data_IF_487737631320
#
_entry.id   IF_487737631320
#
_cell.length_a   1.000
_cell.length_b   1.000
_cell.length_c   1.000
_cell.angle_alpha   90.00
_cell.angle_beta   90.00
_cell.angle_gamma   90.00
#
_symmetry.space_group_name_H-M   'P 1'
#
loop_
_entity.id
_entity.type
_entity.pdbx_description
1 polymer ?
#
# COMPACT_ATOMS: atom_id res chain seq x y z
N UNK A 1 6.85 24.98 8.46
CA UNK A 1 6.40 23.89 9.47
C UNK A 1 5.40 22.93 8.45
N UNK A 2 4.74 23.07 7.66
CA UNK A 2 4.04 22.44 6.72
C UNK A 2 4.74 21.58 5.86
N UNK A 3 5.58 22.70 5.07
CA UNK A 3 6.64 22.13 4.44
C UNK A 3 7.42 20.50 4.79
N UNK A 4 8.11 20.51 6.02
CA UNK A 4 8.14 19.45 6.73
C UNK A 4 7.44 18.58 6.71
N UNK A 5 6.35 18.79 7.18
CA UNK A 5 5.39 17.39 6.82
C UNK A 5 4.69 17.02 5.38
N UNK A 6 4.95 18.02 4.89
CA UNK A 6 4.63 17.35 3.11
C UNK A 6 5.98 16.55 2.93
N UNK A 7 7.14 16.91 3.13
CA UNK A 7 8.29 16.23 2.67
C UNK A 7 8.64 14.82 3.19
N UNK A 8 8.08 14.89 4.51
CA UNK A 8 8.12 13.90 5.49
C UNK A 8 7.32 12.88 4.72
N UNK A 9 5.92 13.07 4.81
CA UNK A 9 5.08 12.32 3.66
C UNK A 9 5.01 11.49 2.89
N UNK A 10 5.68 12.45 2.01
CA UNK A 10 6.79 12.26 0.53
C UNK A 10 7.32 11.12 0.51
N UNK A 11 8.14 10.90 1.87
CA UNK A 11 9.69 10.23 2.26
C UNK A 11 9.16 8.74 2.37
N UNK A 12 8.00 9.12 3.56
CA UNK A 12 7.49 7.40 3.57
C UNK A 12 6.42 7.28 2.60
N UNK A 13 5.69 7.88 1.59
CA UNK A 13 5.03 7.28 0.72
C UNK A 13 5.80 6.09 0.09
N UNK A 14 7.51 6.91 -0.43
CA UNK A 14 8.37 6.52 -1.11
C UNK A 14 8.80 5.20 -0.56
N UNK A 15 9.00 5.42 0.34
CA UNK A 15 9.16 3.85 0.87
C UNK A 15 8.38 2.72 1.49
N UNK A 16 7.07 3.35 1.38
CA UNK A 16 6.22 1.86 1.20
C UNK A 16 6.19 1.32 0.03
N UNK A 17 6.14 2.43 -1.14
CA UNK A 17 6.42 1.89 -2.79
C UNK A 17 7.60 1.13 -3.04
N UNK A 18 8.80 1.63 -1.91
CA UNK A 18 9.90 0.39 -2.34
C UNK A 18 9.78 -0.80 -1.72
N UNK A 19 8.69 -0.89 -0.59
CA UNK A 19 8.42 -2.09 0.23
C UNK A 19 7.51 -2.96 -0.62
N UNK A 20 6.85 -2.61 -1.02
CA UNK A 20 5.55 -2.87 -1.70
C UNK A 20 5.89 -3.78 -2.91
N UNK A 21 7.05 -2.93 -3.75
CA UNK A 21 7.82 -3.35 -5.08
C UNK A 21 8.26 -4.44 -4.53
N UNK A 22 8.89 -4.93 -3.51
CA UNK A 22 9.99 -5.60 -2.94
C UNK A 22 8.74 -7.11 -2.67
N UNK A 23 7.84 -6.74 -2.28
CA UNK A 23 6.90 -7.85 -1.69
C UNK A 23 7.64 -7.58 -0.24
N UNK A 24 7.84 -6.80 0.46
CA UNK A 24 8.31 -6.71 1.77
C UNK A 24 7.02 -6.11 2.97
N UNK A 25 5.67 -6.60 2.55
CA UNK A 25 4.55 -6.23 3.49
C UNK A 25 4.72 -6.05 4.75
N UNK A 26 5.53 -6.70 5.53
CA UNK A 26 5.25 -6.87 7.27
C UNK A 26 5.81 -5.05 7.36
N UNK A 27 7.03 -4.57 6.83
CA UNK A 27 7.24 -3.57 6.96
C UNK A 27 6.82 -2.36 6.95
N UNK A 28 5.43 -2.59 5.90
CA UNK A 28 4.55 -1.31 5.91
C UNK A 28 3.96 -1.30 6.74
N UNK A 29 3.17 -1.79 7.85
CA UNK A 29 2.45 -1.23 9.62
C UNK A 29 3.35 0.00 9.85
N UNK A 30 4.51 -0.10 10.46
CA UNK A 30 5.07 1.05 10.67
C UNK A 30 5.44 1.92 10.10
N UNK A 31 5.30 2.47 8.95
CA UNK A 31 5.61 3.68 7.72
C UNK A 31 3.77 3.94 7.65
N UNK A 32 2.85 2.86 7.59
CA UNK A 32 1.13 3.71 7.49
C UNK A 32 1.04 4.10 8.84
N UNK A 33 1.45 4.01 9.85
CA UNK A 33 1.37 4.75 11.16
C UNK A 33 2.33 5.75 11.42
N UNK A 34 3.36 5.89 10.78
CA UNK A 34 4.05 7.10 10.38
C UNK A 34 3.51 8.03 9.96
N UNK A 35 3.30 7.56 8.64
CA UNK A 35 2.05 8.93 7.81
C UNK A 35 1.05 9.05 8.13
N UNK A 36 -0.04 7.99 8.46
CA UNK A 36 -1.07 8.67 8.86
C UNK A 36 -0.95 9.58 10.21
N UNK A 37 0.23 9.60 10.95
CA UNK A 37 0.21 10.55 12.37
C UNK A 37 0.63 12.08 11.49
N UNK A 38 1.84 11.69 10.85
CA UNK A 38 2.13 12.76 10.07
C UNK A 38 1.21 13.95 9.21
N UNK A 39 0.59 12.99 8.61
CA UNK A 39 -0.69 13.80 7.27
C UNK A 39 -1.31 14.39 8.33
N UNK A 40 -1.82 13.90 10.18
CA UNK A 40 -2.91 14.71 10.15
C UNK A 40 -2.29 15.86 11.57
N UNK A 41 -1.14 15.81 11.25
CA UNK A 41 -0.26 16.79 11.76
C UNK A 41 0.01 18.09 10.45
N UNK A 42 -0.12 17.72 9.28
CA UNK A 42 -0.50 18.21 8.57
C UNK A 42 -1.35 18.53 8.17
N UNK A 43 -2.55 18.30 8.42
CA UNK A 43 -4.24 18.64 8.23
C UNK A 43 -4.42 19.84 9.39
N UNK A 44 -3.55 19.17 10.32
CA UNK A 44 -4.14 20.54 11.64
C UNK A 44 -3.22 21.96 11.03
N UNK A 45 -1.61 22.11 10.84
CA UNK A 45 -1.52 23.05 10.15
C UNK A 45 -1.68 23.84 8.85
N UNK A 46 -2.09 22.99 8.41
CA UNK A 46 -3.21 23.64 7.46
C UNK A 46 -4.12 24.60 7.58
N UNK A 47 -5.10 23.59 8.44
CA UNK A 47 -6.29 24.20 9.09
C UNK A 47 -5.85 25.69 9.86
N UNK A 48 -4.89 25.69 10.13
CA UNK A 48 -4.36 27.25 10.82
C UNK A 48 -3.38 28.06 10.13
N UNK A 49 -3.22 28.04 9.05
CA UNK A 49 -1.59 28.79 8.30
C UNK A 49 -2.14 29.12 7.19
N UNK A 50 -2.39 30.56 6.45
CA UNK A 50 -2.41 30.37 5.18
C UNK A 50 -1.45 29.82 3.95
N UNK A 51 -2.19 28.57 3.10
CA UNK A 51 -0.70 28.08 2.69
C UNK A 51 -0.53 29.01 1.16
N UNK A 52 1.10 29.43 1.01
CA UNK A 52 1.63 29.72 -0.03
C UNK A 52 1.79 28.88 -1.34
N UNK A 53 1.75 29.64 -2.33
CA UNK A 53 1.92 28.91 -3.52
C UNK A 53 2.73 27.21 -3.92
N UNK A 54 3.58 27.29 -2.96
CA UNK A 54 4.76 26.22 -3.27
C UNK A 54 4.15 25.33 -2.18
N UNK A 55 3.57 25.30 -1.02
CA UNK A 55 3.17 24.42 -0.47
C UNK A 55 1.68 23.60 -0.85
N UNK A 56 1.15 24.52 -1.87
CA UNK A 56 -0.37 23.93 -2.26
C UNK A 56 0.40 23.43 -3.71
N UNK A 57 1.46 23.10 -5.00
CA UNK A 57 2.07 22.88 -5.32
C UNK A 57 2.82 21.30 -4.30
N UNK A 58 3.18 21.42 -3.52
CA UNK A 58 3.88 20.06 -2.84
C UNK A 58 2.45 19.27 -2.61
N UNK A 59 1.34 20.16 -1.85
CA UNK A 59 0.49 19.41 -1.37
C UNK A 59 -0.55 18.78 -2.82
N UNK A 60 -0.27 19.13 -3.94
CA UNK A 60 -1.09 18.60 -5.04
C UNK A 60 0.04 17.14 -5.72
N UNK A 61 1.25 17.50 -5.48
CA UNK A 61 2.27 16.05 -5.40
C UNK A 61 2.15 15.49 -4.40
N UNK A 62 1.72 15.33 -3.30
CA UNK A 62 1.14 15.07 -2.10
C UNK A 62 0.20 13.82 -2.85
N UNK A 63 -0.48 14.69 -3.15
CA UNK A 63 -1.88 13.92 -3.48
C UNK A 63 -1.54 12.57 -4.57
N UNK A 64 -0.89 13.07 -5.55
CA UNK A 64 -0.34 12.21 -6.73
C UNK A 64 -0.07 11.19 -6.24
N UNK A 65 0.88 11.64 -5.48
CA UNK A 65 1.60 9.90 -4.71
C UNK A 65 0.95 9.12 -4.05
N UNK A 66 0.26 9.63 -3.42
CA UNK A 66 -0.83 8.69 -2.42
C UNK A 66 -1.69 8.02 -3.92
N UNK A 67 -2.44 8.78 -4.47
CA UNK A 67 -2.77 7.96 -5.58
C UNK A 67 -2.47 6.62 -6.10
N UNK A 68 -0.33 7.12 -6.38
CA UNK A 68 -0.34 6.03 -6.84
C UNK A 68 0.49 5.16 -6.18
N UNK A 69 0.41 5.01 -4.81
CA UNK A 69 0.27 4.47 -3.99
C UNK A 69 -0.58 3.42 -4.09
N UNK A 70 -1.69 3.69 -3.77
CA UNK A 70 -3.00 3.15 -3.19
C UNK A 70 -3.40 2.40 -4.36
N UNK A 71 -3.07 2.79 -6.58
CA UNK A 71 -3.24 1.90 -7.31
C UNK A 71 -2.11 0.82 -7.44
N UNK A 72 -0.95 1.07 -6.80
CA UNK A 72 0.30 -0.12 -6.59
C UNK A 72 -0.35 -1.00 -5.62
N UNK A 73 -0.63 -1.02 -4.58
CA UNK A 73 -1.41 -1.76 -3.51
C UNK A 73 -2.63 -2.38 -4.03
N UNK A 74 -3.75 -1.96 -4.66
CA UNK A 74 -4.52 -2.54 -5.44
C UNK A 74 -4.19 -3.85 -6.14
N UNK A 75 -3.31 -3.44 -7.08
CA UNK A 75 -2.92 -4.27 -8.04
C UNK A 75 -2.06 -5.22 -7.90
N UNK A 76 -1.29 -5.27 -6.81
CA UNK A 76 -0.67 -6.10 -5.87
C UNK A 76 -1.27 -7.03 -4.78
N UNK A 77 -2.60 -6.58 -4.35
CA UNK A 77 -3.52 -7.44 -4.05
C UNK A 77 -4.01 -8.62 -4.96
N UNK A 78 -4.54 -7.74 -6.16
CA UNK A 78 -5.78 -8.29 -6.97
C UNK A 78 -4.43 -9.55 -7.36
N UNK A 79 -3.15 -9.43 -7.92
CA UNK A 79 -2.09 -10.65 -8.07
C UNK A 79 -2.07 -11.31 -7.35
N UNK A 80 -2.34 -11.13 -5.69
CA UNK A 80 -2.05 -12.22 -4.38
C UNK A 80 -3.33 -12.93 -4.69
N UNK A 81 -4.51 -12.02 -4.92
CA UNK A 81 -5.54 -12.99 -4.79
C UNK A 81 -5.82 -13.98 -5.85
N UNK A 82 -5.32 -14.16 -6.93
CA UNK A 82 -5.74 -14.36 -8.37
C UNK A 82 -4.70 -15.52 -7.70
N UNK A 83 -3.32 -15.54 -7.23
CA UNK A 83 -2.08 -16.49 -6.92
C UNK A 83 -2.93 -17.49 -6.44
N UNK A 84 -3.75 -16.51 -4.84
CA UNK A 84 -4.28 -17.71 -3.65
C UNK A 84 -5.47 -18.54 -4.55
N UNK A 85 -6.43 -18.38 -5.26
CA UNK A 85 -7.37 -18.49 -5.81
C UNK A 85 -6.84 -19.83 -6.98
N UNK A 86 -5.64 -19.60 -7.49
CA UNK A 86 -5.12 -20.65 -8.14
C UNK A 86 -4.77 -22.16 -7.59
N UNK A 87 -3.65 -21.31 -6.23
CA UNK A 87 -3.38 -22.73 -5.22
C UNK A 87 -4.64 -23.59 -4.84
N UNK A 88 -5.44 -23.12 -4.64
CA UNK A 88 -6.99 -22.97 -3.98
C UNK A 88 -7.55 -24.18 -5.04
N UNK A 89 -7.52 -23.68 -6.09
CA UNK A 89 -7.98 -24.95 -7.09
C UNK A 89 -7.06 -26.08 -7.77
N UNK A 90 -6.17 -25.83 -7.55
CA UNK A 90 -4.72 -26.70 -7.88
C UNK A 90 -4.90 -27.92 -6.15
N UNK A 91 -4.98 -27.25 -5.63
CA UNK A 91 -5.26 -28.03 -3.62
C UNK A 91 -6.36 -29.25 -4.40
N UNK A 92 -7.57 -28.26 -4.46
CA UNK A 92 -9.08 -29.20 -4.93
C UNK A 92 -8.58 -30.45 -5.70
N UNK A 93 -8.14 -30.21 -6.71
CA UNK A 93 -7.88 -30.89 -8.23
C UNK A 93 -6.74 -32.64 -7.49
N UNK A 94 -5.65 -31.89 -6.96
CA UNK A 94 -5.28 -32.76 -5.91
C UNK A 94 -6.06 -33.69 -4.90
N UNK A 95 -6.57 -33.18 -4.41
CA UNK A 95 -7.26 -33.86 -3.19
C UNK A 95 -8.07 -34.81 -4.03
N UNK A 96 -9.50 -34.40 -5.00
CA UNK A 96 -9.94 -35.00 -5.67
C UNK A 96 -9.15 -36.34 -6.76
N UNK A 97 -8.11 -36.17 -7.15
CA UNK A 97 -7.25 -37.18 -7.75
C UNK A 97 -6.51 -38.15 -6.80
N UNK A 98 -6.33 -38.04 -5.59
CA UNK A 98 -5.85 -38.54 -4.51
C UNK A 98 -7.55 -39.47 -3.97
N UNK A 99 -8.56 -38.91 -3.46
CA UNK A 99 -9.39 -39.77 -3.07
C UNK A 99 -10.12 -40.95 -4.33
N UNK A 100 -9.96 -40.32 -5.78
CA UNK A 100 -10.26 -41.37 -6.75
C UNK A 100 -9.14 -42.33 -6.63
N UNK A 101 -7.70 -41.58 -6.69
CA UNK A 101 -7.03 -43.19 -6.33
C UNK A 101 -6.97 -44.15 -5.42
N UNK A 102 -7.60 -43.21 -4.31
CA UNK A 102 -7.88 -44.51 -3.40
C UNK A 102 -8.70 -45.51 -2.99
N UNK A 103 -10.05 -45.24 -3.87
CA UNK A 103 -11.07 -45.69 -4.36
C UNK A 103 -11.32 -47.07 -5.09
N UNK A 104 -9.86 -46.80 -5.79
CA UNK A 104 -9.45 -47.43 -6.92
C UNK A 104 -8.38 -48.62 -6.61
N UNK A 105 -7.88 -48.41 -5.26
CA UNK A 105 -6.54 -49.34 -4.78
C UNK A 105 -7.13 -50.57 -3.87
#
# INVERSE_FOLDING_TARGET
>A
MIDHHISHCLRLIESMQRFIRADKWQKLSTLESEYEQTFMQLKAGVAADDMDNTALQAMVHLDQQHRRLQRLVSHRLKETAEKLSAVEGASKRLNTSSQVASILS
#
